data_IF_155621630391
#
_entry.id   IF_155621630391
#
_cell.length_a   1.000
_cell.length_b   1.000
_cell.length_c   1.000
_cell.angle_alpha   90.00
_cell.angle_beta   90.00
_cell.angle_gamma   90.00
#
_symmetry.space_group_name_H-M   'P 1'
#
loop_
_entity.id
_entity.type
_entity.pdbx_description
1 polymer ?
#
# COMPACT_ATOMS: atom_id res chain seq x y z
N UNK A 1 5.34 -6.57 16.34
CA UNK A 1 4.74 -5.81 15.42
C UNK A 1 5.41 -4.50 15.03
N UNK A 2 6.40 -4.19 14.38
CA UNK A 2 7.19 -2.61 14.54
C UNK A 2 5.86 -2.08 13.76
N UNK A 3 5.23 -0.89 14.60
CA UNK A 3 4.42 0.03 14.05
C UNK A 3 5.00 1.33 13.24
N UNK A 4 4.39 2.02 12.31
CA UNK A 4 4.70 3.17 11.83
C UNK A 4 4.88 3.93 12.38
N UNK A 5 5.75 5.05 12.48
CA UNK A 5 6.54 6.02 13.82
C UNK A 5 6.53 7.13 12.50
N UNK A 6 6.94 8.36 13.19
CA UNK A 6 7.37 9.52 12.40
C UNK A 6 8.70 9.75 11.70
N UNK A 7 9.54 8.72 12.34
CA UNK A 7 10.83 8.62 11.43
C UNK A 7 10.26 7.69 9.96
N UNK A 8 9.66 6.73 9.55
CA UNK A 8 9.25 6.38 8.85
C UNK A 8 8.57 7.14 7.54
N UNK A 9 7.59 8.39 8.64
CA UNK A 9 6.86 9.45 7.66
C UNK A 9 7.98 10.11 6.89
N UNK A 10 9.24 10.72 7.30
CA UNK A 10 9.86 11.31 7.28
C UNK A 10 10.98 11.16 6.14
N UNK A 11 11.16 9.90 6.13
CA UNK A 11 11.51 8.70 5.45
C UNK A 11 10.81 9.09 4.21
N UNK A 12 9.91 8.41 4.23
CA UNK A 12 9.02 8.29 2.67
C UNK A 12 9.13 10.17 2.24
N UNK A 13 8.70 10.79 3.05
CA UNK A 13 9.08 12.13 2.76
C UNK A 13 9.85 12.95 1.80
N UNK A 14 11.12 12.40 2.12
CA UNK A 14 12.60 12.87 1.88
C UNK A 14 12.98 11.96 0.89
N UNK A 15 12.36 10.75 0.63
CA UNK A 15 12.52 9.81 -0.43
C UNK A 15 11.63 10.45 -2.06
N UNK A 16 10.11 10.86 -1.08
CA UNK A 16 8.85 11.51 -2.49
C UNK A 16 9.54 13.12 -2.61
N UNK A 17 10.50 13.81 -1.60
CA UNK A 17 10.84 15.23 -2.32
C UNK A 17 12.25 15.28 -3.58
N UNK A 18 12.95 14.18 -3.12
CA UNK A 18 13.82 14.30 -3.65
C UNK A 18 13.36 13.35 -5.47
N UNK A 19 12.56 12.58 -5.03
CA UNK A 19 12.01 12.31 -6.07
C UNK A 19 10.93 13.21 -7.03
N UNK A 20 10.78 14.22 -6.78
CA UNK A 20 9.75 14.92 -7.48
C UNK A 20 10.62 16.67 -7.83
N UNK A 21 11.75 16.60 -7.26
CA UNK A 21 12.63 17.35 -7.48
C UNK A 21 14.16 16.48 -8.49
N UNK A 22 14.12 16.03 -9.34
CA UNK A 22 14.67 15.20 -10.49
C UNK A 22 16.68 15.89 -10.39
N UNK A 23 16.92 16.70 -9.78
CA UNK A 23 18.50 16.94 -10.24
C UNK A 23 19.09 15.66 -10.01
N UNK A 24 19.86 15.21 -10.94
CA UNK A 24 20.59 13.77 -10.80
C UNK A 24 20.03 12.84 -10.24
N UNK A 25 18.91 12.62 -10.61
CA UNK A 25 17.88 11.48 -10.56
C UNK A 25 18.70 9.52 -10.22
N UNK A 26 19.53 9.94 -11.48
CA UNK A 26 20.63 8.24 -11.44
C UNK A 26 21.53 8.64 -10.63
N UNK A 27 22.34 10.05 -10.07
CA UNK A 27 23.15 9.82 -8.89
C UNK A 27 22.76 8.97 -7.61
N UNK A 28 21.33 9.72 -7.41
CA UNK A 28 20.30 9.52 -6.19
C UNK A 28 20.16 8.00 -6.06
N UNK A 29 20.05 7.45 -7.24
CA UNK A 29 19.67 5.82 -7.20
C UNK A 29 20.57 4.95 -7.18
N UNK A 30 21.93 5.37 -7.95
CA UNK A 30 23.14 5.15 -7.45
C UNK A 30 23.71 4.95 -5.77
N UNK A 31 23.04 6.13 -5.11
CA UNK A 31 23.57 6.53 -3.73
C UNK A 31 22.73 5.99 -2.97
N UNK A 32 21.35 5.46 -2.97
CA UNK A 32 20.90 4.89 -2.67
C UNK A 32 20.98 3.49 -2.21
N UNK A 33 21.75 2.64 -3.65
CA UNK A 33 22.05 1.41 -4.01
C UNK A 33 23.39 1.20 -3.14
N UNK A 34 23.75 2.46 -3.26
CA UNK A 34 25.22 2.15 -2.60
C UNK A 34 25.41 2.11 -0.89
N UNK A 35 24.60 2.86 -0.52
CA UNK A 35 24.10 2.82 1.18
C UNK A 35 23.32 1.80 1.80
N UNK A 36 22.32 0.87 0.50
CA UNK A 36 21.80 -0.39 0.47
C UNK A 36 22.43 -1.51 0.71
N UNK A 37 23.80 -1.51 -0.15
CA UNK A 37 24.63 -2.55 -0.38
C UNK A 37 26.06 -2.80 0.82
N UNK A 38 25.47 -1.73 1.09
CA UNK A 38 27.08 -1.17 2.08
C UNK A 38 26.29 -1.68 3.94
N UNK A 39 24.77 -1.13 4.33
CA UNK A 39 24.45 -1.12 5.09
C UNK A 39 23.41 -2.63 4.92
N UNK A 40 24.14 -3.66 5.11
CA UNK A 40 23.23 -4.62 4.55
C UNK A 40 22.31 -5.44 5.96
N UNK A 41 22.65 -4.82 7.22
CA UNK A 41 22.00 -5.25 8.85
C UNK A 41 20.98 -3.93 8.58
N UNK A 42 20.85 -2.67 7.98
CA UNK A 42 20.02 -1.80 7.96
C UNK A 42 18.40 -1.81 7.47
N UNK A 43 17.51 -2.01 7.94
CA UNK A 43 16.32 -2.46 7.11
C UNK A 43 15.46 -1.16 6.13
N UNK A 44 15.96 -0.49 7.31
CA UNK A 44 15.31 1.17 6.33
C UNK A 44 16.35 1.62 4.99
N UNK A 45 17.81 1.30 5.12
CA UNK A 45 18.38 1.78 3.83
C UNK A 45 17.61 0.79 2.70
N UNK A 46 17.56 -0.85 2.67
CA UNK A 46 16.94 -1.64 2.19
C UNK A 46 15.10 -0.92 1.68
N UNK A 47 14.54 -0.39 3.15
CA UNK A 47 13.09 -0.45 2.58
C UNK A 47 13.31 1.61 1.62
N UNK A 48 14.20 2.22 2.04
CA UNK A 48 14.46 3.37 0.45
C UNK A 48 15.10 2.97 -0.54
N UNK A 49 15.73 2.29 -0.38
CA UNK A 49 16.24 1.94 -2.12
C UNK A 49 14.81 1.12 -2.79
N UNK A 50 14.41 0.06 -2.40
CA UNK A 50 13.20 -0.44 -2.51
C UNK A 50 11.95 0.53 -2.98
N UNK A 51 11.50 1.19 -1.72
CA UNK A 51 10.74 2.21 -2.21
C UNK A 51 11.39 3.42 -3.06
N UNK A 52 12.25 4.07 -3.43
CA UNK A 52 12.41 4.97 -4.61
C UNK A 52 12.26 3.78 -6.30
N UNK A 53 12.55 2.91 -5.96
CA UNK A 53 12.26 2.02 -6.98
C UNK A 53 10.85 1.86 -7.45
N UNK A 54 9.99 1.64 -6.72
CA UNK A 54 8.69 1.56 -6.27
C UNK A 54 7.36 2.64 -6.83
N UNK A 55 8.40 4.30 -6.68
CA UNK A 55 8.40 5.37 -7.14
C UNK A 55 8.63 5.45 -8.28
N UNK A 56 9.84 5.33 -8.73
CA UNK A 56 10.13 5.10 -10.40
C UNK A 56 9.44 3.98 -11.20
N UNK A 57 9.19 2.90 -10.46
CA UNK A 57 7.71 2.35 -11.55
C UNK A 57 6.50 2.30 -11.59
N UNK A 58 5.73 3.36 -10.42
CA UNK A 58 4.82 3.66 -10.25
C UNK A 58 4.23 5.41 -11.05
N UNK A 59 5.70 6.02 -11.76
CA UNK A 59 5.43 7.07 -12.26
C UNK A 59 5.17 6.53 -14.17
N UNK A 60 5.73 5.45 -14.49
CA UNK A 60 5.38 5.38 -15.81
C UNK A 60 4.54 4.31 -16.55
N UNK A 61 3.41 5.33 -16.51
CA UNK A 61 2.22 5.02 -16.83
C UNK A 61 3.05 5.01 -18.55
N UNK A 62 2.79 3.78 -19.26
CA UNK A 62 2.82 3.22 -20.72
C UNK A 62 4.37 2.57 -21.23
N UNK A 63 5.35 2.52 -20.18
CA UNK A 63 6.13 1.22 -20.84
C UNK A 63 6.36 0.32 -19.73
N UNK A 64 6.45 -1.35 -20.49
CA UNK A 64 6.86 -2.10 -19.41
C UNK A 64 7.89 -1.69 -18.54
N UNK A 65 7.03 -1.91 -17.07
CA UNK A 65 7.98 -2.26 -16.05
C UNK A 65 9.31 -3.05 -16.59
N UNK A 66 10.29 -3.11 -16.72
CA UNK A 66 11.14 -3.98 -16.60
C UNK A 66 10.77 -4.81 -15.22
N UNK A 67 11.12 -6.68 -15.65
CA UNK A 67 11.19 -7.57 -14.51
C UNK A 67 12.25 -6.98 -14.17
N UNK A 68 12.97 -7.15 -14.25
CA UNK A 68 14.15 -6.58 -13.33
C UNK A 68 13.76 -5.35 -12.15
N UNK A 69 13.51 -4.18 -13.07
CA UNK A 69 13.05 -3.42 -11.52
C UNK A 69 12.17 -4.32 -10.62
N UNK A 70 11.33 -4.80 -11.34
CA UNK A 70 10.30 -5.16 -9.98
C UNK A 70 11.18 -6.69 -8.82
N UNK A 71 12.06 -7.12 -9.66
CA UNK A 71 13.00 -7.99 -8.70
C UNK A 71 13.96 -7.01 -7.64
N UNK A 72 14.38 -5.99 -8.18
CA UNK A 72 15.06 -5.06 -6.52
C UNK A 72 14.15 -4.81 -6.23
N UNK A 73 12.86 -4.14 -6.41
CA UNK A 73 12.06 -4.03 -5.21
C UNK A 73 11.80 -4.95 -4.34
N UNK A 74 11.48 -6.17 -5.06
CA UNK A 74 11.50 -7.41 -3.57
C UNK A 74 12.18 -8.00 -3.77
N UNK A 75 13.60 -8.19 -4.18
CA UNK A 75 14.70 -8.23 -3.28
C UNK A 75 14.78 -7.43 -2.02
N UNK A 76 14.85 -5.80 -2.14
CA UNK A 76 15.51 -4.80 -1.20
C UNK A 76 13.77 -5.34 0.00
N UNK A 77 12.72 -5.13 0.03
CA UNK A 77 11.56 -5.56 0.84
C UNK A 77 12.22 -6.95 1.18
N UNK A 78 12.57 -8.03 0.83
CA UNK A 78 12.29 -9.41 1.36
C UNK A 78 13.84 -9.30 2.35
N UNK A 79 15.11 -8.32 1.85
CA UNK A 79 15.86 -7.58 3.04
C UNK A 79 15.84 -7.33 4.17
N UNK A 80 15.02 -6.17 4.03
CA UNK A 80 14.51 -5.20 4.99
C UNK A 80 13.75 -6.45 5.74
N UNK A 81 13.04 -6.89 5.26
CA UNK A 81 11.37 -7.97 6.01
C UNK A 81 12.43 -9.24 6.91
N UNK A 82 13.48 -9.27 6.50
CA UNK A 82 14.74 -10.66 6.78
C UNK A 82 15.34 -9.97 7.70
N UNK A 83 15.87 -8.40 8.13
CA UNK A 83 16.25 -8.01 9.29
C UNK A 83 14.80 -7.69 10.06
N UNK A 84 14.26 -7.18 10.05
CA UNK A 84 12.91 -6.65 10.73
C UNK A 84 11.36 -7.32 10.23
N UNK A 85 11.73 -8.59 10.26
CA UNK A 85 10.45 -9.19 10.34
C UNK A 85 9.30 -9.05 10.49
N UNK A 86 9.08 -8.04 11.40
CA UNK A 86 8.17 -7.47 11.70
C UNK A 86 7.16 -6.15 11.50
N UNK A 87 8.44 -5.63 10.48
CA UNK A 87 8.23 -4.18 9.82
C UNK A 87 7.35 -3.57 8.91
N UNK A 88 5.71 -3.33 9.55
CA UNK A 88 4.24 -3.87 9.26
C UNK A 88 4.53 -2.68 7.72
N UNK A 89 4.85 -1.85 7.74
CA UNK A 89 5.19 -0.71 6.51
C UNK A 89 5.67 -1.39 5.05
N UNK A 90 7.00 -2.26 5.15
CA UNK A 90 7.45 -2.74 4.29
C UNK A 90 6.41 -4.10 3.85
N UNK A 91 6.07 -5.24 4.15
CA UNK A 91 4.50 -5.85 4.29
C UNK A 91 3.59 -5.35 3.77
N UNK A 92 3.10 -4.22 4.40
CA UNK A 92 2.33 -3.28 2.92
C UNK A 92 3.05 -2.69 1.96
N UNK A 93 3.59 -2.19 2.07
CA UNK A 93 4.04 -1.84 0.54
C UNK A 93 4.35 -3.14 -0.91
N UNK A 94 4.94 -4.18 -0.07
CA UNK A 94 4.94 -5.07 -0.84
C UNK A 94 3.57 -5.67 -1.03
N UNK A 95 2.72 -5.79 -0.33
CA UNK A 95 1.41 -5.83 -0.74
C UNK A 95 0.81 -5.04 -1.55
N UNK A 96 0.83 -3.81 -1.62
CA UNK A 96 0.41 -3.01 -2.93
C UNK A 96 1.41 -3.42 -4.11
N UNK A 97 2.72 -3.35 -3.90
CA UNK A 97 3.06 -4.02 -5.31
C UNK A 97 2.56 -4.68 -5.64
N UNK A 98 2.46 -6.39 -5.05
CA UNK A 98 1.47 -7.16 -5.64
C UNK A 98 0.27 -7.10 -6.08
N UNK A 99 -0.45 -6.10 -5.55
CA UNK A 99 -2.14 -6.18 -6.09
C UNK A 99 -1.81 -4.74 -7.73
N UNK A 100 -0.61 -4.08 -7.51
CA UNK A 100 -0.29 -3.62 -8.69
C UNK A 100 -0.28 -4.10 -10.17
N UNK A 101 0.66 -5.64 -10.06
CA UNK A 101 1.25 -6.08 -11.29
C UNK A 101 -0.30 -6.77 -11.77
N UNK A 102 0.46 -7.14 -12.84
CA UNK A 102 -0.90 -7.94 -13.64
C UNK A 102 -1.23 -9.40 -13.18
N UNK A 103 -1.99 -10.04 -12.99
CA UNK A 103 -2.46 -11.19 -12.44
C UNK A 103 -1.24 -12.17 -13.34
N UNK A 104 -0.92 -12.23 -14.21
CA UNK A 104 -0.07 -12.73 -14.73
C UNK A 104 1.40 -12.97 -14.05
N UNK A 105 2.36 -12.03 -13.34
CA UNK A 105 2.74 -11.92 -12.27
C UNK A 105 2.75 -11.87 -11.47
N UNK A 106 1.77 -11.76 -10.68
CA UNK A 106 1.26 -11.86 -9.38
C UNK A 106 1.77 -13.43 -8.79
N UNK A 107 2.11 -13.13 -7.38
CA UNK A 107 2.08 -14.43 -6.70
C UNK A 107 1.20 -13.96 -5.37
N UNK A 108 -0.11 -15.18 -6.15
CA UNK A 108 -1.28 -14.62 -5.30
C UNK A 108 -1.29 -15.21 -3.74
N UNK A 109 -0.70 -16.28 -3.98
CA UNK A 109 -0.15 -17.32 -2.65
C UNK A 109 0.31 -16.20 -1.57
N UNK A 110 1.86 -15.60 -2.07
CA UNK A 110 2.10 -14.24 -1.14
C UNK A 110 1.34 -13.21 -0.93
N UNK A 111 0.32 -12.72 -1.85
CA UNK A 111 -0.28 -11.48 -1.65
C UNK A 111 -1.20 -12.00 -0.17
N UNK A 112 -1.99 -13.13 -0.15
CA UNK A 112 -2.98 -13.85 0.52
C UNK A 112 -2.07 -13.99 1.71
N UNK A 113 -0.78 -14.50 1.85
CA UNK A 113 -0.23 -14.63 2.75
C UNK A 113 -0.17 -13.54 4.22
N UNK A 114 0.67 -12.00 2.89
CA UNK A 114 0.74 -10.92 3.71
C UNK A 114 0.03 -10.51 4.25
N UNK A 115 -1.59 -10.69 4.03
CA UNK A 115 -2.74 -9.63 4.28
C UNK A 115 -3.39 -10.57 5.48
N UNK A 116 -3.11 -12.07 5.35
CA UNK A 116 -3.57 -12.40 6.12
C UNK A 116 -2.95 -12.29 7.33
N UNK A 117 -1.35 -12.83 7.24
CA UNK A 117 -0.51 -12.32 8.75
C UNK A 117 -0.79 -10.81 8.72
N UNK A 118 -0.72 -10.01 8.31
CA UNK A 118 -1.11 -8.48 8.54
C UNK A 118 -2.14 -8.30 9.35
N UNK A 119 -3.07 -8.81 8.80
CA UNK A 119 -4.81 -9.39 9.56
C UNK A 119 -4.49 -9.33 11.47
N UNK A 120 -4.28 -11.06 10.78
CA UNK A 120 -3.84 -11.55 12.25
C UNK A 120 -2.86 -11.15 13.13
N UNK A 121 -1.72 -10.14 13.25
CA UNK A 121 -0.95 -9.44 14.06
C UNK A 121 -1.64 -8.12 14.38
N UNK A 122 -2.80 -7.43 13.60
CA UNK A 122 -3.22 -6.23 13.79
C UNK A 122 -4.29 -6.43 15.00
N UNK A 123 -5.15 -7.91 14.73
CA UNK A 123 -5.89 -8.17 16.15
C UNK A 123 -4.88 -8.78 16.95
N UNK A 124 -4.07 -9.02 16.89
CA UNK A 124 -3.68 -9.89 18.15
C UNK A 124 -2.94 -8.58 18.96
N UNK A 125 -2.88 -7.01 18.07
CA UNK A 125 -2.25 -5.80 18.52
C UNK A 125 -2.73 -5.26 19.95
N UNK A 126 -1.77 -5.10 20.90
CA UNK A 126 -2.23 -4.00 21.70
C UNK A 126 -2.55 -2.69 21.73
N UNK A 127 -2.11 -2.49 20.26
CA UNK A 127 -2.25 -0.83 19.90
C UNK A 127 -2.40 -1.00 18.77
N UNK A 128 -3.97 -0.60 18.83
CA UNK A 128 -5.16 -0.14 17.45
C UNK A 128 -4.26 0.87 17.07
N UNK A 129 -4.35 1.09 15.12
CA UNK A 129 -4.04 1.90 14.43
C UNK A 129 -4.88 2.00 13.05
N UNK A 130 -5.43 3.50 12.85
CA UNK A 130 -6.33 3.66 11.67
C UNK A 130 -6.00 3.49 10.61
N UNK A 131 -4.57 2.83 10.12
CA UNK A 131 -3.85 2.43 9.02
C UNK A 131 -3.98 1.22 9.23
N UNK A 132 -4.40 0.10 10.11
CA UNK A 132 -4.84 -1.00 10.11
C UNK A 132 -6.29 -1.11 8.98
N UNK A 133 -7.08 -0.37 8.30
CA UNK A 133 -7.50 -0.64 7.69
C UNK A 133 -7.35 -0.93 6.12
N UNK A 134 -5.96 -0.54 5.54
CA UNK A 134 -5.53 -0.85 4.46
C UNK A 134 -5.24 -2.23 3.81
N UNK A 135 -5.00 -3.11 4.87
CA UNK A 135 -5.02 -4.85 4.66
C UNK A 135 -6.24 -5.44 4.02
N UNK A 136 -7.35 -5.16 4.85
CA UNK A 136 -8.48 -5.06 4.39
C UNK A 136 -9.22 -4.77 3.34
N UNK A 137 -8.59 -3.70 2.97
CA UNK A 137 -8.88 -2.87 1.66
C UNK A 137 -8.76 -3.75 0.11
N UNK A 138 -7.17 -3.97 0.70
CA UNK A 138 -6.62 -4.89 -0.49
C UNK A 138 -7.20 -6.12 -0.56
N UNK A 139 -7.31 -6.48 0.64
CA UNK A 139 -7.93 -8.12 0.11
C UNK A 139 -9.33 -8.10 0.17
N UNK A 140 -10.03 -7.50 0.66
CA UNK A 140 -10.84 -6.76 -0.28
C UNK A 140 -11.23 -6.64 -1.78
N UNK A 141 -10.62 -6.01 -2.30
CA UNK A 141 -10.57 -5.65 -3.71
C UNK A 141 -9.85 -6.87 -4.50
N UNK A 142 -9.16 -8.15 -4.23
CA UNK A 142 -8.30 -9.21 -4.32
C UNK A 142 -9.83 -10.17 -4.32
N UNK A 143 -10.82 -10.14 -3.38
CA UNK A 143 -11.09 -11.53 -3.44
C UNK A 143 -12.37 -10.97 -4.11
N UNK A 144 -13.32 -9.54 -4.28
CA UNK A 144 -13.35 -9.58 -5.22
C UNK A 144 -13.23 -9.31 -6.38
N UNK A 145 -12.03 -8.88 -7.14
CA UNK A 145 -11.31 -9.54 -8.15
C UNK A 145 -11.12 -11.17 -8.81
N UNK A 146 -11.25 -11.46 -7.64
CA UNK A 146 -11.45 -13.12 -7.55
C UNK A 146 -13.00 -13.67 -7.64
N UNK A 147 -13.83 -13.14 -8.35
CA UNK A 147 -15.29 -12.97 -7.94
C UNK A 147 -15.90 -13.77 -7.12
N UNK A 148 -15.33 -13.09 -5.43
CA UNK A 148 -16.28 -12.99 -4.27
C UNK A 148 -16.24 -12.28 -3.82
N UNK A 149 -17.47 -11.40 -4.16
CA UNK A 149 -18.02 -10.76 -3.66
C UNK A 149 -18.31 -10.94 -1.47
N UNK A 150 -18.98 -11.88 -1.77
CA UNK A 150 -19.39 -12.24 -0.59
C UNK A 150 -17.91 -11.94 0.41
N UNK A 151 -16.93 -12.62 -0.02
CA UNK A 151 -15.60 -12.65 0.71
C UNK A 151 -15.19 -10.84 0.97
N UNK A 152 -15.13 -10.26 0.03
CA UNK A 152 -14.94 -8.63 -0.21
C UNK A 152 -15.54 -8.01 0.69
N UNK A 153 -17.23 -8.43 0.99
CA UNK A 153 -17.76 -7.87 2.05
C UNK A 153 -17.90 -8.11 3.31
N UNK A 154 -17.95 -9.62 3.41
CA UNK A 154 -17.36 -9.70 5.20
C UNK A 154 -16.15 -9.22 5.71
N UNK A 155 -14.81 -8.81 4.81
CA UNK A 155 -14.29 -8.49 5.03
C UNK A 155 -14.10 -6.78 5.34
N UNK A 156 -14.90 -6.21 4.88
CA UNK A 156 -15.09 -4.84 4.98
C UNK A 156 -15.98 -5.05 6.40
N UNK A 157 -16.87 -5.88 6.87
CA UNK A 157 -17.76 -5.39 7.56
C UNK A 157 -16.86 -6.03 9.18
N UNK A 158 -15.50 -6.61 8.67
CA UNK A 158 -14.72 -7.06 9.52
C UNK A 158 -13.52 -6.22 10.15
N UNK A 159 -13.42 -4.99 9.21
CA UNK A 159 -12.35 -3.98 9.37
C UNK A 159 -13.31 -2.61 9.95
N UNK A 160 -14.56 -2.35 9.12
CA UNK A 160 -15.49 -1.44 10.46
C UNK A 160 -15.30 -2.01 11.86
N UNK A 161 -15.54 -3.19 12.17
CA UNK A 161 -15.93 -3.68 13.62
C UNK A 161 -14.64 -3.70 14.46
N UNK A 162 -13.62 -4.00 13.87
CA UNK A 162 -12.06 -3.80 14.23
C UNK A 162 -11.26 -3.06 14.29
N UNK A 163 -11.27 -2.11 13.40
CA UNK A 163 -10.58 -1.10 12.99
C UNK A 163 -10.54 -0.06 13.65
N UNK A 164 -9.87 0.90 14.34
CA UNK A 164 -10.08 2.14 15.26
C UNK A 164 -10.76 3.05 14.21
N UNK A 165 -11.91 3.82 14.26
CA UNK A 165 -12.49 4.80 13.77
C UNK A 165 -11.94 6.39 13.64
N UNK A 166 -10.72 6.45 12.95
CA UNK A 166 -10.08 8.00 12.92
C UNK A 166 -9.40 8.42 11.76
N UNK A 167 -9.20 9.52 11.37
CA UNK A 167 -7.95 9.47 10.08
C UNK A 167 -6.69 8.96 10.37
N UNK A 168 -5.82 8.64 9.31
CA UNK A 168 -4.76 8.49 8.97
C UNK A 168 -4.03 9.41 9.69
N UNK A 169 -2.89 9.59 10.63
CA UNK A 169 -2.15 10.30 11.23
C UNK A 169 -0.96 10.37 10.48
N UNK A 170 -0.55 9.81 9.47
CA UNK A 170 0.05 10.02 8.64
C UNK A 170 0.71 10.95 7.46
N UNK A 171 0.72 11.96 7.16
CA UNK A 171 -0.06 12.86 5.92
C UNK A 171 0.92 12.34 4.56
N UNK A 172 2.23 11.77 4.94
CA UNK A 172 2.72 11.72 3.90
C UNK A 172 2.77 10.16 3.41
N UNK A 173 2.00 9.02 4.06
CA UNK A 173 1.94 8.03 3.24
C UNK A 173 0.17 8.10 2.89
N UNK A 174 -0.61 8.96 2.96
CA UNK A 174 -1.98 8.92 2.66
C UNK A 174 -2.26 8.81 1.46
N UNK A 175 -1.23 8.91 0.39
CA UNK A 175 -1.05 9.01 -0.79
C UNK A 175 -0.94 7.92 -1.75
N UNK A 176 -0.41 6.97 -0.79
CA UNK A 176 -0.45 5.72 -1.00
C UNK A 176 -1.43 4.85 -0.37
N UNK A 177 -1.86 4.71 1.15
CA UNK A 177 -2.71 4.18 1.59
C UNK A 177 -4.24 4.33 1.59
N UNK A 178 -4.60 5.65 0.53
CA UNK A 178 -5.79 5.93 0.00
C UNK A 178 -5.83 4.67 -1.48
N UNK A 179 -4.59 4.94 -2.25
CA UNK A 179 -4.57 3.97 -3.24
C UNK A 179 -5.35 3.16 -3.40
N UNK A 180 -5.22 1.96 -2.19
CA UNK A 180 -6.14 1.03 -2.53
C UNK A 180 -7.80 1.16 -2.48
N UNK A 181 -8.04 1.81 -1.58
CA UNK A 181 -9.60 2.54 -1.85
C UNK A 181 -9.31 2.77 -3.22
N UNK A 182 -9.55 4.06 -3.58
CA UNK A 182 -9.51 4.60 -4.64
C UNK A 182 -9.71 3.46 -6.27
N UNK A 183 -8.42 2.66 -6.01
CA UNK A 183 -8.47 1.43 -7.51
C UNK A 183 -9.88 0.83 -7.13
N UNK A 184 -10.20 0.04 -6.24
CA UNK A 184 -11.31 -0.71 -5.57
C UNK A 184 -12.65 0.02 -5.72
N UNK A 185 -12.82 1.02 -5.44
CA UNK A 185 -13.86 1.94 -5.88
C UNK A 185 -14.21 1.68 -7.10
N UNK A 186 -13.39 2.51 -8.14
CA UNK A 186 -13.51 2.45 -9.30
C UNK A 186 -13.79 1.34 -10.15
N UNK A 187 -13.23 -0.28 -9.49
CA UNK A 187 -13.37 -1.36 -9.56
C UNK A 187 -15.32 -1.16 -9.79
N UNK A 188 -15.34 -1.44 -8.23
CA UNK A 188 -16.97 -1.49 -8.27
C UNK A 188 -17.96 -0.72 -8.91
N UNK A 189 -17.26 0.43 -9.47
CA UNK A 189 -18.33 1.49 -10.13
C UNK A 189 -18.52 0.77 -11.55
N UNK A 190 -17.19 0.12 -12.32
CA UNK A 190 -17.68 -0.25 -13.23
C UNK A 190 -18.05 -1.77 -13.37
N UNK A 191 -18.24 -2.24 -12.41
CA UNK A 191 -19.23 -3.88 -11.97
C UNK A 191 -20.29 -3.35 -11.84
N UNK A 192 -20.80 -2.05 -11.46
CA UNK A 192 -22.32 -1.69 -10.96
C UNK A 192 -22.39 -2.42 -9.36
N UNK A 193 -21.70 -2.21 -8.90
CA UNK A 193 -21.47 -2.65 -7.38
C UNK A 193 -22.01 -1.86 -5.97
N UNK A 194 -23.00 -1.32 -6.30
CA UNK A 194 -23.15 0.41 -5.82
C UNK A 194 -22.98 0.13 -3.97
N UNK A 195 -24.00 -0.61 -3.56
CA UNK A 195 -23.62 -1.24 -1.74
C UNK A 195 -22.29 -0.85 -1.59
N UNK A 196 -21.14 -2.10 -1.90
CA UNK A 196 -19.81 -2.08 -1.69
C UNK A 196 -19.48 -0.99 -2.29
N UNK A 197 -19.34 0.12 -3.03
CA UNK A 197 -19.03 1.01 -3.49
C UNK A 197 -19.19 2.26 -2.75
N UNK A 198 -20.56 2.57 -2.17
CA UNK A 198 -20.60 3.21 -0.83
C UNK A 198 -19.88 3.06 0.06
N UNK A 199 -19.65 1.79 0.61
CA UNK A 199 -19.29 1.49 1.58
C UNK A 199 -17.86 1.61 1.81
N UNK A 200 -16.98 1.76 0.90
CA UNK A 200 -15.89 1.77 0.80
C UNK A 200 -15.54 3.57 0.49
N UNK A 201 -16.09 4.21 -0.15
CA UNK A 201 -16.17 6.07 -0.09
C UNK A 201 -16.55 6.32 1.35
N UNK A 202 -17.43 5.82 2.41
CA UNK A 202 -17.93 5.98 3.09
C UNK A 202 -16.02 6.05 4.01
N UNK A 203 -15.69 4.66 4.37
CA UNK A 203 -14.46 4.58 4.87
C UNK A 203 -12.93 5.05 4.38
N UNK A 204 -12.75 5.50 2.83
CA UNK A 204 -12.40 6.71 2.31
C UNK A 204 -12.27 8.07 2.84
N UNK A 205 -13.81 8.54 3.56
CA UNK A 205 -13.64 9.83 3.69
C UNK A 205 -13.58 9.97 5.28
N UNK A 206 -13.64 8.75 6.18
CA UNK A 206 -13.21 8.72 7.22
C UNK A 206 -11.87 8.61 7.87
N UNK A 207 -11.16 7.79 6.54
CA UNK A 207 -9.69 7.37 6.91
C UNK A 207 -8.85 8.27 6.52
N UNK A 208 -9.14 9.14 5.39
CA UNK A 208 -8.67 10.09 4.66
C UNK A 208 -9.52 11.32 4.10
N UNK A 209 -9.76 11.95 5.24
CA UNK A 209 -10.83 13.54 4.91
C UNK A 209 -10.44 14.24 4.27
N UNK A 210 -9.08 14.33 4.40
CA UNK A 210 -8.03 15.17 3.20
C UNK A 210 -8.01 14.96 1.78
N UNK A 211 -8.25 13.94 1.28
CA UNK A 211 -8.21 13.54 0.13
C UNK A 211 -9.81 13.69 -0.85
N UNK A 212 -9.57 14.48 -1.39
CA UNK A 212 -10.73 15.18 -2.60
C UNK A 212 -11.12 14.01 -3.41
N UNK A 213 -10.49 13.23 -3.40
CA UNK A 213 -11.40 11.70 -4.33
C UNK A 213 -12.66 11.21 -3.27
N UNK A 214 -11.79 10.88 -2.45
CA UNK A 214 -13.43 10.70 -1.63
C UNK A 214 -14.56 11.60 -1.31
N UNK A 215 -13.81 13.20 -0.96
CA UNK A 215 -14.84 14.44 -1.30
C UNK A 215 -16.32 14.36 -2.19
N UNK A 216 -15.76 13.46 -3.34
CA UNK A 216 -16.68 13.88 -4.36
C UNK A 216 -17.99 13.78 -3.96
N UNK A 217 -19.12 13.33 -4.89
CA UNK A 217 -20.15 13.02 -5.24
C UNK A 217 -20.24 11.75 -6.01
N UNK A 218 -20.24 10.34 -5.62
CA UNK A 218 -20.13 9.23 -6.46
C UNK A 218 -21.10 9.16 -7.72
N UNK A 219 -22.58 9.80 -7.11
CA UNK A 219 -23.30 9.68 -8.24
C UNK A 219 -23.36 10.49 -9.04
N UNK A 220 -22.19 11.75 -9.65
CA UNK A 220 -21.76 11.60 -10.60
C UNK A 220 -20.92 10.80 -11.64
N UNK A 221 -20.55 9.88 -11.17
CA UNK A 221 -19.93 8.55 -11.73
C UNK A 221 -20.64 7.20 -12.39
N UNK A 222 -22.41 7.69 -12.13
CA UNK A 222 -23.54 6.75 -11.89
C UNK A 222 -24.21 7.72 -13.06
N UNK A 223 -24.12 8.34 -13.70
CA UNK A 223 -24.66 9.27 -14.17
C UNK A 223 -24.57 9.16 -15.93
#
# INVERSE_FOLDING_TARGET
MRYITKKDEELIKTINLIFNFPVNSEKILNELEKNYKKNTDDPEAAFSFGFYNFLITSRVKNSTIGSERIELIFEAYNDALRIAPDYWLVWMFKAILLLALPEVMRDEDELVRILEKLISDQQMSEKQQPYFIVPYIIYADYNFSCNNPDGALKLIEEARKNVIKKPVGFKYLNDYFSMPFKDFLKRLVRSNERALALMIMELGREFFPDDIAFNQSIEKEWL
#
